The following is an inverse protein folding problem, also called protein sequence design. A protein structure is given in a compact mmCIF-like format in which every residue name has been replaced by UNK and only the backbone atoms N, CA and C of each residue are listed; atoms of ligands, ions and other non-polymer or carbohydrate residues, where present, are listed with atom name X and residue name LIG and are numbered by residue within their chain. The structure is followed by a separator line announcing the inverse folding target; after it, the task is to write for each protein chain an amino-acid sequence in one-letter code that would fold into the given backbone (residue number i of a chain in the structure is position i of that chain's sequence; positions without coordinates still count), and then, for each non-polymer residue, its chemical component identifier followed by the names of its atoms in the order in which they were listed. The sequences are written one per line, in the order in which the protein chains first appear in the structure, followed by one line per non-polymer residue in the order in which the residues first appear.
data_IF_339742144295
#
_entry.id   IF_339742144295
#
_cell.length_a   1.000
_cell.length_b   1.000
_cell.length_c   1.000
_cell.angle_alpha   90.00
_cell.angle_beta   90.00
_cell.angle_gamma   90.00
#
_symmetry.space_group_name_H-M   'P 1'
#
loop_
_entity.id
_entity.type
_entity.pdbx_description
1 polymer ?
#
# COMPACT_ATOMS: atom_id res chain seq x y z
N UNK A 1 -8.52 0.88 26.91
CA UNK A 1 -9.34 1.93 26.29
C UNK A 1 -10.14 1.84 25.66
N UNK A 2 -10.92 2.43 25.68
CA UNK A 2 -12.39 2.26 25.04
C UNK A 2 -12.28 2.81 23.71
N UNK A 3 -12.15 2.30 22.26
CA UNK A 3 -11.99 2.86 20.91
C UNK A 3 -13.61 3.70 20.65
N UNK A 4 -13.84 4.84 20.99
CA UNK A 4 -14.68 5.38 20.50
C UNK A 4 -14.88 5.18 19.45
N UNK A 5 -16.41 4.93 18.93
CA UNK A 5 -16.98 4.69 18.34
C UNK A 5 -17.01 5.68 17.00
N UNK A 6 -16.34 5.93 16.07
CA UNK A 6 -15.89 6.94 15.62
C UNK A 6 -17.11 7.26 14.46
N UNK A 7 -17.94 7.94 14.27
CA UNK A 7 -19.08 8.26 13.54
C UNK A 7 -18.40 9.13 12.49
N UNK A 8 -19.04 8.22 11.10
CA UNK A 8 -18.64 9.25 9.74
C UNK A 8 -19.18 10.61 9.95
N UNK A 9 -20.15 11.26 10.73
CA UNK A 9 -20.34 12.44 10.75
C UNK A 9 -19.76 13.60 11.05
N UNK A 10 -18.70 13.19 11.92
CA UNK A 10 -17.95 13.80 12.43
C UNK A 10 -16.87 14.51 11.44
N UNK A 11 -16.56 13.35 10.43
CA UNK A 11 -15.37 13.60 9.36
C UNK A 11 -15.65 14.76 8.58
N UNK A 12 -14.97 15.55 8.07
CA UNK A 12 -15.47 16.80 7.15
C UNK A 12 -15.62 16.14 5.70
N UNK A 13 -16.30 16.82 4.82
CA UNK A 13 -16.77 16.24 3.82
C UNK A 13 -16.17 15.90 2.65
N UNK A 14 -14.65 16.49 2.54
CA UNK A 14 -13.11 16.07 1.68
C UNK A 14 -12.17 16.33 2.29
N UNK A 15 -11.56 15.69 2.01
CA UNK A 15 -9.99 15.52 1.99
C UNK A 15 -9.14 15.57 1.27
N UNK A 16 -7.74 16.22 0.98
CA UNK A 16 -6.96 16.30 0.32
C UNK A 16 -5.42 16.59 0.72
N UNK A 17 -4.77 15.45 0.17
CA UNK A 17 -3.10 15.77 1.11
C UNK A 17 -2.33 15.52 -0.20
N UNK A 18 -1.73 17.01 -0.17
CA UNK A 18 -1.05 16.79 -1.89
C UNK A 18 0.47 16.20 -1.66
N UNK A 19 0.69 15.05 -1.94
CA UNK A 19 1.76 14.39 -2.44
C UNK A 19 2.50 14.85 -3.70
N UNK A 20 3.73 14.60 -3.66
CA UNK A 20 4.71 14.29 -4.96
C UNK A 20 4.55 13.18 -5.06
N UNK A 21 4.33 12.89 -6.74
CA UNK A 21 4.22 11.83 -6.98
C UNK A 21 5.54 11.16 -7.40
N UNK A 22 5.71 9.76 -7.48
CA UNK A 22 6.54 8.94 -8.03
C UNK A 22 5.84 7.98 -8.52
N UNK A 23 7.05 7.73 -9.47
CA UNK A 23 6.61 6.69 -10.56
C UNK A 23 7.74 5.78 -10.46
N UNK A 24 6.79 4.60 -10.29
CA UNK A 24 7.75 2.74 -10.23
C UNK A 24 8.67 2.94 -11.28
N UNK A 25 10.06 2.52 -11.20
CA UNK A 25 10.94 2.07 -12.30
C UNK A 25 10.69 0.98 -12.83
N UNK A 26 10.44 -0.07 -12.36
CA UNK A 26 10.32 -1.52 -12.40
C UNK A 26 8.68 -1.87 -12.08
N UNK A 27 9.05 -3.70 -12.33
CA UNK A 27 7.71 -4.08 -12.17
C UNK A 27 7.46 -4.48 -10.37
N UNK A 28 8.46 -4.32 -9.84
CA UNK A 28 8.45 -4.89 -8.16
C UNK A 28 8.80 -3.57 -7.41
N UNK A 29 8.84 -2.44 -7.92
CA UNK A 29 9.31 -1.59 -7.24
C UNK A 29 8.23 -0.45 -6.92
N UNK A 30 6.81 -0.92 -7.12
CA UNK A 30 5.62 0.00 -6.34
C UNK A 30 5.62 0.42 -5.18
N UNK A 31 5.65 -0.51 -4.19
CA UNK A 31 5.50 -0.44 -2.97
C UNK A 31 6.92 0.60 -2.30
N UNK A 32 7.88 0.21 -2.64
CA UNK A 32 9.12 1.47 -2.63
C UNK A 32 8.87 3.34 -3.76
N UNK A 33 8.17 3.21 -4.49
CA UNK A 33 7.39 4.16 -5.08
C UNK A 33 6.83 5.09 -4.15
N UNK A 34 6.16 4.35 -3.76
CA UNK A 34 4.71 4.75 -2.55
C UNK A 34 5.76 5.30 -0.93
N UNK A 35 6.85 4.74 -1.08
CA UNK A 35 7.47 5.14 0.12
C UNK A 35 8.19 6.92 -0.07
N UNK A 36 8.32 6.68 -1.30
CA UNK A 36 9.46 7.67 -1.85
C UNK A 36 8.10 8.95 -2.28
N UNK A 37 6.97 8.92 -1.81
CA UNK A 37 5.85 9.74 -2.18
C UNK A 37 5.38 10.72 -0.84
N UNK A 38 5.63 9.93 0.63
CA UNK A 38 5.83 10.09 1.53
C UNK A 38 6.57 10.47 2.26
N UNK A 39 8.30 10.74 1.77
CA UNK A 39 9.60 10.90 2.33
C UNK A 39 9.50 12.84 2.10
N UNK A 40 10.15 13.23 2.98
CA UNK A 40 10.48 14.50 2.55
C UNK A 40 11.52 14.97 1.38
N UNK A 41 11.55 15.64 0.99
CA UNK A 41 12.05 16.19 -0.61
C UNK A 41 13.53 15.47 -0.50
N UNK A 42 14.26 15.90 0.98
CA UNK A 42 16.06 15.45 1.13
C UNK A 42 15.74 14.25 0.87
N UNK A 43 15.20 13.49 1.93
CA UNK A 43 15.51 11.84 1.84
C UNK A 43 14.77 11.40 0.48
N UNK A 44 14.10 11.78 0.06
CA UNK A 44 13.76 11.52 -1.41
C UNK A 44 14.59 11.24 -2.50
N UNK A 45 15.43 12.75 -2.50
CA UNK A 45 17.11 12.33 -3.08
C UNK A 45 17.75 11.62 -2.48
N UNK A 46 18.05 11.61 -1.15
CA UNK A 46 19.46 10.90 -0.79
C UNK A 46 18.86 9.05 -1.33
N UNK A 47 17.79 8.97 -0.86
CA UNK A 47 17.55 7.61 -1.79
C UNK A 47 17.66 7.12 -2.71
N UNK A 48 17.16 8.32 -3.81
CA UNK A 48 17.46 8.51 -5.32
C UNK A 48 18.85 8.19 -5.37
N UNK A 49 19.69 8.82 -4.73
CA UNK A 49 21.22 8.37 -5.06
C UNK A 49 21.96 7.67 -4.45
N UNK A 50 21.78 6.76 -3.37
CA UNK A 50 21.95 5.78 -3.39
C UNK A 50 21.21 4.37 -3.58
N UNK A 51 20.13 4.86 -4.36
CA UNK A 51 19.31 3.65 -4.48
C UNK A 51 19.37 2.12 -4.63
N UNK A 52 20.58 1.38 -5.40
CA UNK A 52 21.34 0.46 -5.76
C UNK A 52 21.85 0.07 -4.02
N UNK A 53 22.57 0.61 -3.45
CA UNK A 53 23.22 0.47 -2.62
C UNK A 53 22.06 0.03 -1.45
N UNK A 54 21.24 1.07 -1.29
CA UNK A 54 19.88 1.01 -0.17
C UNK A 54 18.87 -0.16 -0.68
N UNK A 55 18.97 -0.24 -2.05
CA UNK A 55 17.95 -1.65 -2.34
C UNK A 55 18.89 -2.86 -1.89
N UNK A 56 19.95 -3.27 -1.75
CA UNK A 56 20.79 -4.20 -1.65
C UNK A 56 20.91 -4.35 -0.06
N UNK A 57 21.05 -3.60 0.95
CA UNK A 57 21.39 -3.47 1.98
C UNK A 57 19.96 -4.21 2.68
N UNK A 58 19.31 -3.13 2.00
CA UNK A 58 17.25 -3.98 2.65
C UNK A 58 16.85 -5.34 2.01
N UNK A 59 18.47 -6.02 1.37
CA UNK A 59 18.03 -7.18 0.90
C UNK A 59 16.68 -7.36 -0.60
N UNK A 60 16.32 -6.09 -1.20
CA UNK A 60 15.36 -6.32 -1.76
C UNK A 60 15.72 -7.01 -3.40
N UNK A 61 15.72 -8.01 -3.24
CA UNK A 61 15.69 -8.78 -4.47
C UNK A 61 14.77 -9.07 -5.53
N UNK A 62 14.43 -7.95 -6.24
CA UNK A 62 12.97 -7.47 -7.25
C UNK A 62 11.83 -8.11 -6.54
N UNK A 63 11.67 -8.19 -5.03
CA UNK A 63 10.63 -7.99 -4.32
C UNK A 63 10.22 -7.40 -3.25
N UNK A 64 9.31 -6.64 -2.94
CA UNK A 64 8.86 -6.22 -1.93
C UNK A 64 7.80 -6.34 -1.32
N UNK A 65 7.59 -6.56 0.10
CA UNK A 65 7.06 -7.01 0.81
C UNK A 65 6.14 -5.44 2.05
N UNK A 66 4.90 -5.90 2.77
CA UNK A 66 4.74 -4.69 3.12
C UNK A 66 5.61 -4.31 4.72
N UNK A 67 5.98 -5.60 5.37
CA UNK A 67 6.84 -5.00 6.58
C UNK A 67 8.76 -4.42 5.46
N UNK A 68 8.88 -5.00 4.28
CA UNK A 68 10.16 -4.38 3.77
C UNK A 68 9.99 -2.73 3.98
N UNK A 69 8.57 -2.56 3.49
CA UNK A 69 8.41 -0.56 3.07
C UNK A 69 8.34 -0.19 4.56
N UNK A 70 7.88 -0.85 6.10
CA UNK A 70 8.21 -0.25 7.32
C UNK A 70 9.74 -0.35 7.62
N UNK A 71 10.71 -1.04 6.99
CA UNK A 71 11.95 -0.97 7.61
C UNK A 71 12.41 0.20 6.61
N UNK A 72 11.88 0.14 5.36
CA UNK A 72 12.41 1.37 4.44
C UNK A 72 12.10 3.11 5.30
N UNK A 73 10.59 2.53 5.67
CA UNK A 73 10.18 4.21 6.11
C UNK A 73 11.00 4.39 7.70
N UNK A 74 11.24 3.44 8.99
CA UNK A 74 12.06 3.92 9.56
C UNK A 74 13.56 4.17 9.17
N UNK A 75 14.07 3.64 8.07
CA UNK A 75 15.23 4.44 7.83
C UNK A 75 15.78 6.07 7.56
N UNK A 76 14.41 6.60 7.35
CA UNK A 76 14.28 7.49 7.31
C UNK A 76 13.55 8.39 8.38
N UNK A 77 13.40 7.69 9.46
CA UNK A 77 12.93 8.33 10.60
C UNK A 77 11.01 8.65 10.59
N UNK A 78 10.34 8.07 9.39
CA UNK A 78 9.10 8.45 9.42
C UNK A 78 8.06 7.44 10.24
N UNK A 79 7.54 8.05 11.30
CA UNK A 79 6.54 7.61 12.17
C UNK A 79 5.18 6.94 10.89
N UNK A 80 5.52 5.19 11.58
CA UNK A 80 3.99 4.94 11.11
C UNK A 80 3.68 3.35 11.49
N UNK A 81 2.31 3.14 11.57
CA UNK A 81 1.81 1.64 12.10
C UNK A 81 1.45 0.54 11.03
N UNK A 82 2.17 -0.17 10.95
CA UNK A 82 1.68 -1.54 10.32
C UNK A 82 0.39 -2.28 10.78
N UNK A 83 -0.84 -2.29 9.86
CA UNK A 83 -1.63 -3.32 9.82
C UNK A 83 -2.02 -4.40 8.93
N UNK A 84 -2.14 -5.47 9.78
CA UNK A 84 -2.13 -6.92 8.70
C UNK A 84 -3.12 -7.85 9.35
N UNK A 85 -3.79 -8.86 8.30
CA UNK A 85 -4.33 -9.81 8.81
C UNK A 85 -3.46 -11.10 8.96
N UNK A 86 -2.41 -11.48 8.89
CA UNK A 86 -1.29 -12.37 8.77
C UNK A 86 -0.18 -11.85 9.41
N UNK A 87 0.33 -12.14 10.16
CA UNK A 87 1.78 -12.03 10.60
C UNK A 87 2.95 -12.82 10.14
N UNK A 88 3.61 -12.22 9.86
CA UNK A 88 4.64 -13.08 8.68
C UNK A 88 4.14 -13.44 7.47
N UNK A 89 4.25 -15.24 6.86
CA UNK A 89 4.06 -15.16 5.52
C UNK A 89 2.66 -16.03 5.56
N UNK A 90 1.60 -15.68 5.21
CA UNK A 90 0.37 -16.68 5.13
C UNK A 90 0.82 -18.26 4.12
N UNK A 91 0.52 -19.40 5.12
CA UNK A 91 0.45 -20.65 4.69
C UNK A 91 0.35 -20.88 3.23
N UNK A 92 -0.48 -20.58 2.97
CA UNK A 92 -1.29 -20.71 1.39
C UNK A 92 -0.80 -19.85 0.05
N UNK A 93 0.04 -19.07 0.78
CA UNK A 93 0.99 -18.42 -0.18
C UNK A 93 1.70 -19.36 -1.02
N UNK A 94 2.47 -20.39 -0.90
CA UNK A 94 2.77 -21.54 -1.00
C UNK A 94 2.23 -22.36 -2.39
N UNK A 95 0.83 -22.16 -2.53
CA UNK A 95 -0.01 -22.63 -3.67
C UNK A 95 -0.21 -21.13 -4.59
N UNK A 96 0.15 -20.07 -4.27
CA UNK A 96 -0.31 -18.77 -5.06
C UNK A 96 0.88 -18.97 -5.88
N UNK A 97 0.36 -18.91 -7.10
CA UNK A 97 1.12 -18.60 -8.54
C UNK A 97 2.38 -17.03 -8.36
N UNK A 98 1.69 -15.91 -8.13
CA UNK A 98 2.29 -14.64 -7.62
C UNK A 98 3.28 -14.95 -6.32
N UNK A 99 3.05 -15.43 -5.49
CA UNK A 99 4.15 -16.00 -4.35
C UNK A 99 4.82 -17.32 -4.55
N UNK A 100 4.76 -18.24 -4.91
CA UNK A 100 5.93 -19.19 -5.01
C UNK A 100 6.84 -18.75 -6.03
N UNK A 101 6.93 -17.73 -6.92
CA UNK A 101 8.13 -17.39 -7.38
C UNK A 101 9.14 -16.35 -6.63
N UNK A 102 8.70 -15.93 -5.10
CA UNK A 102 9.54 -14.81 -4.72
C UNK A 102 9.59 -15.49 -3.29
N UNK A 103 8.64 -16.27 -3.04
CA UNK A 103 8.87 -17.42 -1.25
C UNK A 103 10.60 -17.75 -1.38
N UNK A 104 10.49 -18.45 -1.64
CA UNK A 104 11.93 -19.31 -1.91
C UNK A 104 13.11 -18.59 -1.52
N UNK A 105 12.98 -17.44 -1.95
CA UNK A 105 14.46 -15.97 -2.00
C UNK A 105 13.98 -15.05 -0.80
N UNK A 106 12.39 -15.01 -0.06
CA UNK A 106 11.99 -13.79 0.93
C UNK A 106 11.88 -14.31 2.22
N UNK A 107 11.35 -15.54 2.25
CA UNK A 107 10.57 -15.95 3.40
C UNK A 107 11.44 -15.89 4.51
N UNK A 108 13.04 -16.09 4.55
CA UNK A 108 13.45 -16.17 5.47
C UNK A 108 13.86 -14.80 6.25
N UNK A 109 13.93 -13.84 5.30
CA UNK A 109 14.00 -12.24 5.24
C UNK A 109 12.73 -11.86 5.92
N UNK A 110 11.55 -11.89 5.21
CA UNK A 110 10.41 -11.51 6.11
C UNK A 110 9.83 -11.89 7.26
N UNK A 111 10.04 -13.46 7.68
CA UNK A 111 10.11 -13.99 8.75
C UNK A 111 10.84 -13.65 9.97
N UNK A 112 12.33 -12.92 9.69
CA UNK A 112 13.30 -12.48 10.69
C UNK A 112 12.61 -10.57 10.84
N UNK A 113 12.18 -10.11 9.92
CA UNK A 113 11.64 -8.76 10.05
C UNK A 113 10.56 -8.57 10.97
N UNK A 114 9.22 -9.51 10.83
CA UNK A 114 8.37 -9.31 11.47
C UNK A 114 8.62 -9.90 12.89
N UNK A 115 9.82 -10.76 13.25
CA UNK A 115 10.08 -10.97 14.75
C UNK A 115 11.23 -10.09 15.09
N UNK A 116 11.85 -9.27 14.30
CA UNK A 116 12.44 -7.94 15.20
C UNK A 116 11.63 -6.59 14.81
N UNK A 117 10.46 -6.62 13.96
CA UNK A 117 9.96 -5.65 14.22
C UNK A 117 10.23 -4.38 15.54
N UNK A 118 9.31 -4.64 16.36
CA UNK A 118 9.25 -4.16 17.45
C UNK A 118 11.27 -3.54 18.18
N UNK A 119 11.90 -4.65 17.85
CA UNK A 119 13.45 -3.51 18.33
C UNK A 119 13.56 -2.72 17.15
N UNK A 120 13.05 -2.50 16.55
CA UNK A 120 13.59 -1.70 15.31
C UNK A 120 12.27 0.06 15.48
N UNK A 121 11.31 -0.43 16.67
CA UNK A 121 10.23 0.33 16.63
C UNK A 121 9.32 0.38 15.78
N UNK A 122 8.66 -0.69 15.01
CA UNK A 122 7.98 -0.65 14.16
C UNK A 122 6.68 -1.12 14.86
N UNK A 123 5.48 -0.64 14.93
CA UNK A 123 4.40 -1.21 15.15
C UNK A 123 3.97 -1.73 14.25
N UNK A 124 3.68 -3.47 15.04
CA UNK A 124 2.88 -4.41 14.13
C UNK A 124 1.58 -4.47 14.35
N UNK A 125 0.48 -4.49 14.14
CA UNK A 125 -0.88 -4.45 14.82
C UNK A 125 -1.78 -5.74 13.90
N UNK A 126 -1.68 -6.79 14.39
CA UNK A 126 -2.85 -8.14 14.03
C UNK A 126 -3.76 -7.25 14.20
N UNK A 127 -5.18 -7.29 12.50
CA UNK A 127 -6.44 -7.46 12.12
C UNK A 127 -6.67 -6.05 10.96
N UNK A 128 -7.93 -6.52 10.81
CA UNK A 128 -8.47 -5.88 9.92
C UNK A 128 -8.67 -4.33 9.86
N UNK A 129 -8.67 -3.45 9.44
CA UNK A 129 -9.17 -1.86 9.89
C UNK A 129 -10.02 -1.44 9.05
N UNK A 130 -10.82 -1.03 9.67
CA UNK A 130 -12.19 -0.04 8.96
C UNK A 130 -12.19 0.62 8.50
N UNK A 131 -12.76 1.47 7.55
CA UNK A 131 -12.72 1.69 6.16
C UNK A 131 -12.74 3.41 7.26
N UNK A 132 -13.58 3.49 7.91
CA UNK A 132 -13.80 4.81 8.65
C UNK A 132 -12.78 5.21 9.44
N UNK A 133 -11.70 4.54 10.30
CA UNK A 133 -10.63 4.84 10.85
C UNK A 133 -9.43 5.16 9.75
N UNK A 134 -9.57 4.55 8.69
CA UNK A 134 -8.48 4.94 7.34
C UNK A 134 -8.83 6.31 7.24
N UNK A 135 -10.25 6.94 6.88
CA UNK A 135 -10.69 8.01 6.57
C UNK A 135 -10.47 9.02 7.42
N UNK A 136 -10.45 8.58 8.78
CA UNK A 136 -9.97 9.52 9.90
C UNK A 136 -8.23 9.39 10.35
N UNK A 137 -7.62 8.70 9.92
CA UNK A 137 -6.49 9.06 9.55
C UNK A 137 -6.17 9.63 8.60
N UNK A 138 -6.72 9.63 7.40
CA UNK A 138 -6.33 10.76 6.23
C UNK A 138 -6.55 12.24 6.49
N UNK A 139 -7.26 12.11 7.64
CA UNK A 139 -7.73 13.96 7.90
C UNK A 139 -6.89 14.05 9.19
N UNK A 140 -6.54 13.10 10.29
CA UNK A 140 -5.78 13.88 11.45
C UNK A 140 -4.28 13.62 11.36
N UNK A 141 -4.08 12.91 10.74
CA UNK A 141 -2.37 12.28 11.03
C UNK A 141 -1.67 12.19 9.52
N UNK A 142 -2.04 11.71 8.01
CA UNK A 142 -0.88 11.66 6.81
C UNK A 142 -1.84 10.52 6.10
N UNK A 143 -1.01 10.60 4.78
CA UNK A 143 -1.40 9.14 4.03
C UNK A 143 -1.59 8.30 4.65
N UNK A 144 -1.80 6.81 3.59
CA UNK A 144 -1.75 5.60 3.88
C UNK A 144 -1.15 4.71 2.72
N UNK A 145 -0.50 3.81 3.01
CA UNK A 145 -0.12 2.86 2.08
C UNK A 145 -0.80 1.61 1.83
N UNK A 146 -1.47 0.89 0.61
CA UNK A 146 -2.37 -0.06 0.98
C UNK A 146 -1.85 -1.15 0.25
N UNK A 147 -1.89 -2.29 0.29
CA UNK A 147 -1.44 -3.05 -0.78
C UNK A 147 -2.71 -3.55 -1.30
N UNK A 148 -2.95 -3.59 -2.41
CA UNK A 148 -4.18 -3.93 -3.43
C UNK A 148 -4.14 -4.87 -4.12
N UNK A 149 -5.40 -5.53 -4.59
CA UNK A 149 -5.23 -6.79 -6.08
C UNK A 149 -5.27 -5.56 -7.42
N UNK A 150 -4.19 -5.38 -7.46
CA UNK A 150 -3.95 -4.52 -9.01
C UNK A 150 -5.28 -4.81 -9.89
N UNK A 151 -5.77 -6.21 -10.69
CA UNK A 151 -7.00 -6.47 -10.67
C UNK A 151 -8.33 -5.54 -10.49
N UNK A 152 -8.18 -5.31 -9.35
CA UNK A 152 -9.35 -4.83 -9.41
C UNK A 152 -9.32 -3.23 -8.98
N UNK A 153 -8.11 -3.10 -8.80
CA UNK A 153 -8.25 -1.51 -8.71
C UNK A 153 -8.66 -0.26 -10.10
N UNK A 154 -9.37 0.13 -10.17
CA UNK A 154 -10.59 1.07 -10.28
C UNK A 154 -10.22 2.61 -11.07
N UNK A 155 -10.04 2.94 -11.72
CA UNK A 155 -10.05 4.91 -11.46
C UNK A 155 -11.57 5.08 -12.22
N UNK A 156 -12.06 6.04 -11.54
CA UNK A 156 -13.42 7.20 -12.41
C UNK A 156 -12.91 7.79 -13.68
N UNK A 157 -11.47 8.44 -13.53
CA UNK A 157 -11.01 9.69 -14.46
C UNK A 157 -9.90 8.71 -15.51
N UNK A 158 -9.73 7.87 -15.47
CA UNK A 158 -9.11 6.84 -16.03
C UNK A 158 -9.68 6.63 -17.23
N UNK A 159 -9.60 6.76 -18.24
CA UNK A 159 -10.82 6.28 -19.30
C UNK A 159 -9.98 4.80 -19.93
N UNK A 160 -8.29 4.10 -20.09
CA UNK A 160 -8.12 3.37 -19.61
C UNK A 160 -8.17 1.97 -19.44
N UNK A 161 -8.88 2.66 -18.18
CA UNK A 161 -8.77 1.45 -17.11
C UNK A 161 -10.30 1.10 -17.14
N UNK A 162 -11.22 1.73 -17.71
CA UNK A 162 -12.37 1.37 -18.22
C UNK A 162 -12.41 0.22 -19.19
N UNK A 163 -11.77 0.10 -20.20
CA UNK A 163 -11.61 -0.18 -21.47
C UNK A 163 -10.91 -2.02 -21.10
N UNK A 164 -9.60 -1.57 -20.33
CA UNK A 164 -8.67 -2.46 -19.51
C UNK A 164 -9.76 -3.40 -18.99
N UNK A 165 -10.83 -3.59 -17.96
CA UNK A 165 -11.32 -4.23 -17.38
C UNK A 165 -12.63 -4.65 -18.28
N UNK A 166 -13.02 -3.80 -19.06
CA UNK A 166 -13.82 -5.05 -19.99
C UNK A 166 -13.93 -5.63 -21.36
N UNK A 167 -12.11 -5.67 -21.63
CA UNK A 167 -11.13 -6.19 -22.30
C UNK A 167 -11.20 -7.28 -21.36
N UNK A 168 -10.15 -7.43 -20.21
CA UNK A 168 -10.02 -8.42 -18.88
C UNK A 168 -11.28 -9.47 -18.88
N UNK A 169 -12.63 -9.14 -18.67
CA UNK A 169 -13.70 -9.55 -18.28
C UNK A 169 -13.91 -10.48 -19.94
N UNK A 170 -13.56 -10.58 -20.89
CA UNK A 170 -13.88 -11.02 -21.81
C UNK A 170 -12.56 -11.56 -22.37
N UNK A 171 -11.41 -12.07 -22.18
CA UNK A 171 -10.56 -12.30 -22.16
C UNK A 171 -10.20 -13.60 -21.37
N UNK A 172 -9.88 -14.97 -21.81
CA UNK A 172 -9.20 -16.28 -20.70
C UNK A 172 -8.01 -15.34 -20.01
N UNK A 173 -7.80 -14.48 -19.49
CA UNK A 173 -6.52 -14.15 -18.46
C UNK A 173 -7.03 -15.05 -17.43
N UNK A 174 -5.68 -15.40 -17.25
CA UNK A 174 -5.25 -16.88 -15.94
C UNK A 174 -5.84 -15.90 -14.54
N UNK A 175 -7.22 -16.50 -13.53
CA UNK A 175 -7.82 -15.76 -12.70
C UNK A 175 -6.25 -15.98 -12.15
N UNK A 176 -5.79 -14.70 -11.01
CA UNK A 176 -4.87 -14.63 -10.30
C UNK A 176 -4.64 -13.59 -9.08
N UNK A 177 -4.07 -13.69 -8.51
CA UNK A 177 -3.86 -12.09 -7.62
C UNK A 177 -2.81 -11.92 -8.02
N UNK A 178 -2.76 -10.21 -8.19
CA UNK A 178 -1.00 -9.21 -8.58
C UNK A 178 -1.38 -8.23 -7.76
N UNK A 179 -0.08 -8.47 -6.57
CA UNK A 179 -0.22 -7.62 -5.66
C UNK A 179 0.55 -5.94 -6.06
N UNK A 180 -0.53 -4.95 -5.77
CA UNK A 180 0.38 -3.73 -6.15
C UNK A 180 0.02 -2.61 -4.78
N UNK A 181 0.67 -1.71 -4.81
CA UNK A 181 1.09 -0.82 -3.88
C UNK A 181 0.38 0.50 -4.34
N UNK A 182 -0.47 1.26 -3.83
CA UNK A 182 -0.91 2.64 -3.67
C UNK A 182 -0.54 3.71 -2.52
N UNK A 183 -0.67 4.74 -2.77
CA UNK A 183 -0.89 5.35 -1.74
C UNK A 183 -2.70 5.94 -1.66
N UNK A 184 -3.27 5.93 -0.55
CA UNK A 184 -4.47 6.77 -0.68
C UNK A 184 -4.25 8.68 0.20
N UNK A 185 -4.35 9.66 -0.41
CA UNK A 185 -4.16 11.27 -0.33
C UNK A 185 -5.57 11.42 -0.03
N UNK A 186 -6.23 10.93 0.23
CA UNK A 186 -7.64 11.50 0.82
C UNK A 186 -8.79 10.80 0.16
N UNK A 187 -10.15 11.73 0.69
CA UNK A 187 -11.72 11.37 0.26
C UNK A 187 -12.48 12.34 -0.74
N UNK A 188 -13.97 12.32 -0.79
CA UNK A 188 -14.83 12.62 -0.50
C UNK A 188 -15.98 12.08 -0.05
N UNK A 189 -16.47 12.24 1.20
CA UNK A 189 -17.59 11.62 1.73
C UNK A 189 -18.78 11.73 1.39
N UNK A 190 -19.27 12.35 0.98
CA UNK A 190 -20.71 12.54 0.36
C UNK A 190 -20.43 11.56 -1.06
N UNK A 191 -19.70 11.98 -1.90
CA UNK A 191 -19.74 11.18 -3.20
C UNK A 191 -18.98 9.42 -3.34
N UNK A 192 -18.70 9.21 -1.47
CA UNK A 192 -17.64 7.71 -1.57
C UNK A 192 -17.16 7.66 -2.16
N UNK A 193 -15.85 8.29 -1.83
CA UNK A 193 -15.16 8.07 -3.06
C UNK A 193 -13.49 8.60 -2.20
N UNK A 194 -12.17 8.20 -2.61
CA UNK A 194 -11.07 8.48 -2.19
C UNK A 194 -10.47 8.43 -3.23
N UNK A 195 -8.95 9.35 -2.88
CA UNK A 195 -8.23 9.47 -4.15
C UNK A 195 -6.67 9.08 -3.47
N UNK A 196 -6.24 8.56 -4.71
CA UNK A 196 -5.10 8.11 -4.57
C UNK A 196 -3.78 8.72 -5.59
N UNK A 197 -2.54 7.81 -5.11
CA UNK A 197 -1.62 8.00 -6.13
C UNK A 197 -1.51 6.53 -6.50
N UNK A 198 -1.17 6.48 -7.79
CA UNK A 198 -0.81 4.80 -8.26
C UNK A 198 0.77 5.02 -9.15
N UNK A 199 1.64 4.49 -8.41
CA UNK A 199 2.85 4.43 -9.06
C UNK A 199 3.05 3.99 -10.49
N UNK A 200 2.48 2.95 -10.61
CA UNK A 200 2.40 2.29 -12.13
C UNK A 200 2.05 3.63 -13.40
N UNK A 201 1.49 5.29 -13.27
CA UNK A 201 1.14 6.06 -14.08
C UNK A 201 1.54 7.28 -13.68
N UNK A 202 2.18 8.22 -14.55
CA UNK A 202 2.13 9.10 -14.60
C UNK A 202 1.58 10.36 -13.66
N UNK A 203 2.48 11.33 -13.35
CA UNK A 203 1.84 12.35 -12.13
C UNK A 203 0.70 12.94 -12.52
N UNK A 204 -0.56 11.99 -11.70
CA UNK A 204 -2.10 11.92 -11.61
C UNK A 204 -2.58 11.71 -10.10
N UNK A 205 -3.77 12.01 -9.62
CA UNK A 205 -4.82 11.57 -8.92
C UNK A 205 -5.98 10.85 -9.41
N UNK A 206 -5.82 9.28 -8.97
CA UNK A 206 -6.55 8.62 -9.19
C UNK A 206 -8.04 8.56 -7.93
N UNK A 207 -9.21 8.26 -8.73
CA UNK A 207 -9.86 8.33 -7.82
C UNK A 207 -10.98 6.97 -8.02
N UNK A 208 -11.20 6.29 -7.10
CA UNK A 208 -12.18 4.97 -6.77
C UNK A 208 -13.46 5.44 -6.34
N UNK A 209 -14.79 4.34 -6.03
CA UNK A 209 -15.49 4.09 -4.95
C UNK A 209 -14.63 3.39 -4.03
N UNK A 210 -15.24 3.58 -2.22
CA UNK A 210 -14.36 3.28 -1.25
C UNK A 210 -15.28 1.94 -1.39
N UNK A 211 -15.87 1.23 -1.66
CA UNK A 211 -16.41 -0.23 -2.11
C UNK A 211 -15.33 -0.96 -2.83
N UNK A 212 -14.74 -0.23 -4.08
CA UNK A 212 -13.63 -0.59 -5.05
C UNK A 212 -12.51 -0.75 -4.10
N UNK A 213 -12.36 0.27 -3.14
CA UNK A 213 -11.25 0.08 -2.33
C UNK A 213 -11.17 -1.25 -1.31
N UNK A 214 -12.17 -0.91 -0.85
CA UNK A 214 -12.18 -2.19 0.19
C UNK A 214 -12.45 -3.65 -0.83
N UNK A 215 -12.75 -4.12 -1.93
CA UNK A 215 -12.47 -5.29 -2.90
C UNK A 215 -10.98 -5.56 -2.70
N UNK A 216 -10.69 -4.38 -3.26
CA UNK A 216 -9.31 -4.54 -3.87
C UNK A 216 -8.15 -5.09 -2.72
N UNK A 217 -8.38 -4.23 -1.88
CA UNK A 217 -7.67 -4.20 -0.17
C UNK A 217 -8.07 -5.65 0.37
N UNK A 218 -8.90 -5.83 0.41
CA UNK A 218 -9.86 -7.50 1.36
C UNK A 218 -9.40 -8.67 0.75
N UNK A 219 -9.20 -8.57 -1.20
CA UNK A 219 -9.01 -9.96 -1.64
C UNK A 219 -8.03 -10.25 -1.04
N UNK A 220 -8.34 -11.65 -1.04
CA UNK A 220 -6.90 -12.93 -1.26
C UNK A 220 -5.67 -12.54 -1.65
N UNK A 221 -4.73 -12.40 -0.91
CA UNK A 221 -3.42 -12.03 -1.45
C UNK A 221 -2.72 -10.73 -0.99
N UNK A 222 -3.46 -9.99 -0.44
CA UNK A 222 -3.12 -8.63 -0.07
C UNK A 222 -2.88 -8.80 1.65
N UNK A 223 -3.25 -9.59 2.17
CA UNK A 223 -3.43 -9.93 3.77
C UNK A 223 -3.98 -8.70 4.04
N UNK A 224 -4.80 -7.99 3.83
CA UNK A 224 -5.34 -6.55 4.09
C UNK A 224 -4.19 -5.47 4.71
N UNK A 225 -3.18 -5.46 4.34
CA UNK A 225 -1.78 -5.16 4.71
C UNK A 225 -2.08 -3.74 4.33
N UNK A 226 -2.05 -2.36 5.69
CA UNK A 226 -1.89 -0.93 5.36
C UNK A 226 -0.87 -0.46 6.27
N UNK A 227 -0.21 0.05 5.66
CA UNK A 227 0.35 1.29 6.25
C UNK A 227 0.21 2.48 6.50
N UNK A 228 -0.30 3.27 8.21
CA UNK A 228 -0.81 4.35 8.24
C UNK A 228 0.43 5.36 8.62
N UNK A 229 0.52 6.57 8.14
CA UNK A 229 1.52 7.35 7.59
C UNK A 229 1.42 8.50 8.78
N UNK A 230 2.01 9.19 9.95
CA UNK A 230 2.12 10.24 10.44
C UNK A 230 2.88 10.84 10.01
N UNK A 231 2.57 12.26 9.33
CA UNK A 231 3.16 13.36 8.94
C UNK A 231 2.78 14.57 10.08
#
# INVERSE_FOLDING_TARGET
MEESVVDLRELPEKVFINLRHSRQRYDWDCGIACVLMVLTEADRESFMRDFVSVCKDEGFHRSTWTIDLCYLLRRYNVDHNFYTVTIGIHPGYHSNAFYRTVLAKDEQRINSRFGEAKMYGINVHEGSVEIVTILRHLRLNGPAIVLTNARLLTCDLCKLNKVSLELRQCLPWPAGYQGHYIVLCGYNKSRRKVYYRNPSFHNRVCVMSIDALEDARKSYGTDEDLILIDL
#
